data_IF_266756501538
#
_entry.id   IF_266756501538
#
_cell.length_a   1.000
_cell.length_b   1.000
_cell.length_c   1.000
_cell.angle_alpha   90.00
_cell.angle_beta   90.00
_cell.angle_gamma   90.00
#
_symmetry.space_group_name_H-M   'P 1'
#
loop_
_entity.id
_entity.type
_entity.pdbx_description
1 polymer ?
#
# COMPACT_ATOMS: atom_id res chain seq x y z
N UNK A 1 60.53 6.03 5.00
CA UNK A 1 61.08 4.64 3.80
C UNK A 1 59.69 3.94 4.21
N UNK A 2 58.68 3.18 3.68
CA UNK A 2 58.71 3.24 2.30
C UNK A 2 57.77 2.54 1.73
N UNK A 3 56.81 3.17 1.05
CA UNK A 3 55.46 2.70 -0.14
C UNK A 3 55.18 1.06 -0.20
N UNK A 4 54.16 0.42 -0.38
CA UNK A 4 53.41 0.02 -1.52
C UNK A 4 52.04 -0.27 -1.21
N UNK A 5 50.87 0.37 -1.90
CA UNK A 5 49.97 0.00 -3.12
C UNK A 5 50.38 -1.16 -3.65
N UNK A 6 48.81 -1.93 -3.72
CA UNK A 6 48.89 -2.59 -4.99
C UNK A 6 47.46 -2.94 -5.18
N UNK A 7 46.81 -1.82 -6.22
CA UNK A 7 45.39 -2.46 -7.14
C UNK A 7 45.88 -3.54 -8.29
N UNK A 8 44.63 -4.49 -8.12
CA UNK A 8 44.94 -5.36 -9.14
C UNK A 8 43.49 -5.42 -9.95
N UNK A 9 43.39 -5.37 -11.15
CA UNK A 9 42.17 -5.60 -12.01
C UNK A 9 42.10 -6.68 -12.61
N UNK A 10 40.43 -7.18 -13.19
CA UNK A 10 40.41 -8.10 -14.24
C UNK A 10 38.65 -7.94 -14.30
N UNK A 11 37.74 -7.69 -15.14
CA UNK A 11 37.57 -7.73 -16.40
C UNK A 11 37.13 -9.22 -16.90
N UNK A 12 35.63 -9.12 -17.13
CA UNK A 12 35.41 -10.52 -18.34
C UNK A 12 33.96 -9.47 -18.23
N UNK A 13 33.32 -8.87 -19.11
CA UNK A 13 32.85 -9.21 -20.35
C UNK A 13 32.13 -10.46 -20.85
N UNK A 14 30.99 -10.04 -21.18
CA UNK A 14 29.67 -10.87 -22.26
C UNK A 14 28.65 -10.99 -21.56
N UNK A 15 27.00 -10.77 -22.10
CA UNK A 15 26.86 -10.52 -23.29
C UNK A 15 25.29 -9.81 -22.99
N UNK A 16 24.71 -9.36 -23.95
CA UNK A 16 23.50 -8.32 -24.23
C UNK A 16 22.37 -9.71 -24.86
N UNK A 17 21.27 -9.84 -24.11
CA UNK A 17 20.58 -10.33 -24.32
C UNK A 17 19.05 -9.82 -24.08
N UNK A 18 18.60 -9.38 -25.09
CA UNK A 18 17.01 -8.90 -25.46
C UNK A 18 16.40 -9.60 -25.38
N UNK A 19 14.89 -9.36 -24.48
CA UNK A 19 14.17 -10.70 -24.30
C UNK A 19 13.11 -9.78 -25.43
N UNK A 20 12.61 -9.68 -26.02
CA UNK A 20 11.44 -9.73 -27.08
C UNK A 20 10.25 -10.46 -25.70
N UNK A 21 9.08 -9.48 -25.81
CA UNK A 21 8.12 -9.56 -25.62
C UNK A 21 7.22 -10.77 -26.05
N UNK A 22 7.56 -11.69 -26.15
CA UNK A 22 6.39 -13.12 -27.31
C UNK A 22 5.48 -12.51 -26.74
N UNK A 23 4.52 -12.79 -27.90
CA UNK A 23 3.02 -12.77 -28.13
C UNK A 23 2.45 -14.50 -27.70
N UNK A 24 2.53 -14.76 -26.58
CA UNK A 24 1.87 -16.07 -26.74
C UNK A 24 0.42 -16.13 -26.63
N UNK A 25 0.07 -17.02 -27.71
CA UNK A 25 -1.35 -17.46 -28.15
C UNK A 25 -1.94 -18.06 -26.99
N UNK A 26 -2.93 -17.40 -26.89
CA UNK A 26 -4.42 -17.22 -26.06
C UNK A 26 -4.50 -18.98 -26.29
N UNK A 27 -4.76 -19.60 -25.03
CA UNK A 27 -5.43 -21.42 -25.19
C UNK A 27 -6.81 -21.07 -25.13
N UNK A 28 -7.92 -21.87 -26.22
CA UNK A 28 -9.41 -21.68 -26.79
C UNK A 28 -9.38 -22.18 -25.28
N UNK A 29 -10.04 -21.23 -24.66
CA UNK A 29 -10.70 -22.28 -23.24
C UNK A 29 -12.02 -22.13 -23.48
N UNK A 30 -12.30 -23.08 -24.38
CA UNK A 30 -13.24 -24.21 -23.99
C UNK A 30 -14.44 -23.79 -22.67
N UNK A 31 -15.58 -23.59 -23.56
CA UNK A 31 -17.04 -23.52 -22.54
C UNK A 31 -17.16 -24.22 -21.36
N UNK A 32 -16.45 -25.36 -21.21
CA UNK A 32 -16.97 -26.40 -20.18
C UNK A 32 -16.53 -26.10 -18.78
N UNK A 33 -15.16 -25.31 -18.20
CA UNK A 33 -14.41 -24.64 -17.15
C UNK A 33 -14.61 -23.66 -16.68
N UNK A 34 -16.09 -22.98 -16.53
CA UNK A 34 -16.10 -21.70 -15.48
C UNK A 34 -16.87 -22.20 -14.22
N UNK A 35 -16.33 -23.02 -13.77
CA UNK A 35 -16.66 -23.23 -12.18
C UNK A 35 -16.40 -22.17 -11.33
N UNK A 36 -17.66 -21.55 -10.77
CA UNK A 36 -18.03 -20.70 -9.94
C UNK A 36 -16.25 -20.36 -9.08
N UNK A 37 -15.79 -21.79 -8.50
CA UNK A 37 -14.39 -21.23 -7.65
C UNK A 37 -13.53 -20.65 -9.05
N UNK A 38 -13.25 -20.42 -10.11
CA UNK A 38 -12.36 -20.28 -11.10
C UNK A 38 -12.42 -18.98 -11.27
N UNK A 39 -13.69 -18.69 -11.53
CA UNK A 39 -14.13 -17.03 -11.93
C UNK A 39 -13.65 -15.98 -10.38
N UNK A 40 -13.84 -16.44 -9.44
CA UNK A 40 -14.01 -15.86 -8.29
C UNK A 40 -12.05 -15.88 -8.12
N UNK A 41 -11.32 -16.67 -8.01
CA UNK A 41 -9.50 -16.06 -8.40
C UNK A 41 -9.42 -15.22 -9.14
N UNK A 42 -10.02 -15.26 -9.98
CA UNK A 42 -9.77 -14.12 -11.43
C UNK A 42 -9.54 -12.65 -11.20
N UNK A 43 -8.42 -11.89 -11.69
CA UNK A 43 -8.51 -10.59 -11.52
C UNK A 43 -9.61 -9.98 -12.01
N UNK A 44 -10.25 -8.54 -12.18
CA UNK A 44 -11.27 -8.07 -12.48
C UNK A 44 -11.17 -7.73 -13.62
N UNK A 45 -9.95 -7.54 -14.55
CA UNK A 45 -9.08 -7.47 -15.44
C UNK A 45 -9.40 -8.56 -16.12
N UNK A 46 -8.71 -10.19 -15.84
CA UNK A 46 -9.19 -11.00 -16.64
C UNK A 46 -10.38 -11.38 -16.80
N UNK A 47 -11.26 -11.25 -15.59
CA UNK A 47 -13.04 -11.80 -15.90
C UNK A 47 -13.25 -10.51 -17.14
N UNK A 48 -13.06 -9.35 -17.09
CA UNK A 48 -13.47 -8.43 -18.07
C UNK A 48 -13.20 -9.08 -19.59
N UNK A 49 -11.85 -9.34 -19.77
CA UNK A 49 -11.29 -10.07 -20.78
C UNK A 49 -11.81 -11.40 -21.34
N UNK A 50 -12.44 -12.17 -20.57
CA UNK A 50 -13.00 -13.30 -20.80
C UNK A 50 -14.18 -13.13 -20.88
N UNK A 51 -15.14 -11.66 -20.77
CA UNK A 51 -16.37 -11.45 -21.53
C UNK A 51 -16.41 -10.74 -22.60
N UNK A 52 -15.15 -9.59 -22.97
CA UNK A 52 -15.02 -9.33 -24.19
C UNK A 52 -14.48 -10.39 -25.48
N UNK A 53 -13.92 -11.89 -24.47
CA UNK A 53 -13.57 -12.18 -25.88
C UNK A 53 -14.99 -13.85 -26.11
N UNK A 54 -15.69 -13.51 -25.45
CA UNK A 54 -17.15 -14.33 -25.43
C UNK A 54 -18.82 -13.63 -25.77
N UNK A 55 -18.28 -12.29 -25.58
CA UNK A 55 -19.74 -11.80 -25.85
C UNK A 55 -19.17 -10.45 -27.04
N UNK A 56 -19.97 -10.25 -28.22
CA UNK A 56 -19.15 -9.41 -29.31
C UNK A 56 -21.04 -8.29 -29.23
N UNK A 57 -21.09 -8.60 -28.41
CA UNK A 57 -22.62 -7.07 -28.02
C UNK A 57 -22.26 -5.79 -27.82
N UNK A 58 -21.60 -4.79 -28.61
CA UNK A 58 -21.09 -3.68 -28.26
C UNK A 58 -21.52 -2.99 -27.10
N UNK A 59 -23.02 -3.01 -26.33
CA UNK A 59 -23.84 -2.63 -25.19
C UNK A 59 -23.10 -3.22 -24.20
N UNK A 60 -22.75 -4.72 -24.49
CA UNK A 60 -21.95 -5.91 -23.24
C UNK A 60 -20.64 -5.40 -22.83
N UNK A 61 -20.26 -4.94 -24.03
CA UNK A 61 -18.51 -4.23 -23.75
C UNK A 61 -18.96 -2.96 -23.29
N UNK A 62 -19.13 -1.94 -23.42
CA UNK A 62 -19.44 -0.59 -23.15
C UNK A 62 -20.06 -0.69 -21.42
N UNK A 63 -21.05 -2.04 -21.50
CA UNK A 63 -21.70 -1.88 -19.24
C UNK A 63 -19.96 -2.49 -18.75
N UNK A 64 -19.47 -3.15 -18.95
CA UNK A 64 -18.45 -3.81 -18.72
C UNK A 64 -17.21 -2.92 -18.30
N UNK A 65 -16.83 -2.51 -19.39
CA UNK A 65 -16.15 -0.89 -19.19
C UNK A 65 -16.63 -0.49 -18.06
N UNK A 66 -17.73 0.06 -18.22
CA UNK A 66 -18.32 1.28 -17.26
C UNK A 66 -17.69 0.53 -15.97
N UNK A 67 -18.08 -0.77 -15.76
CA UNK A 67 -17.76 -1.39 -14.47
C UNK A 67 -16.67 -1.62 -14.28
N UNK A 68 -15.59 -1.92 -14.88
CA UNK A 68 -14.27 -2.06 -14.59
C UNK A 68 -14.00 0.13 -13.70
N UNK A 69 -14.08 0.99 -14.93
CA UNK A 69 -13.52 2.09 -14.58
C UNK A 69 -14.50 2.71 -12.92
N UNK A 70 -16.23 2.25 -12.89
CA UNK A 70 -16.44 2.33 -11.79
C UNK A 70 -15.85 1.60 -10.80
N UNK A 71 -15.66 0.35 -10.30
CA UNK A 71 -14.68 -0.20 -9.26
C UNK A 71 -13.56 0.48 -9.22
N UNK A 72 -12.88 1.18 -10.19
CA UNK A 72 -11.59 2.57 -9.59
C UNK A 72 -12.16 3.40 -8.64
N UNK A 73 -13.32 3.71 -8.79
CA UNK A 73 -14.64 4.45 -7.69
C UNK A 73 -14.41 3.76 -6.46
N UNK A 74 -14.53 2.51 -6.21
CA UNK A 74 -15.14 1.98 -5.13
C UNK A 74 -14.23 1.41 -4.56
N UNK A 75 -13.01 1.33 -4.38
CA UNK A 75 -12.32 1.24 -3.57
C UNK A 75 -11.84 2.56 -2.66
N UNK A 76 -12.22 2.55 -1.06
CA UNK A 76 -11.62 3.39 -0.18
C UNK A 76 -12.37 4.71 -0.05
N UNK A 77 -13.59 4.37 -0.06
CA UNK A 77 -14.34 5.71 0.72
C UNK A 77 -14.27 5.91 2.09
N UNK A 78 -13.78 4.16 3.06
CA UNK A 78 -13.92 4.90 3.87
C UNK A 78 -12.27 4.71 4.67
N UNK A 79 -11.36 4.90 3.83
CA UNK A 79 -9.94 5.02 3.98
C UNK A 79 -10.09 7.00 3.27
N UNK A 80 -11.05 7.44 2.75
CA UNK A 80 -11.30 8.68 2.18
C UNK A 80 -11.59 9.40 4.06
N UNK A 81 -12.48 8.71 4.60
CA UNK A 81 -13.16 9.36 5.49
C UNK A 81 -12.24 9.20 6.73
N UNK A 82 -11.84 8.07 7.20
CA UNK A 82 -10.56 8.00 8.40
C UNK A 82 -9.31 9.21 7.78
N UNK A 83 -8.70 9.49 6.51
CA UNK A 83 -7.96 10.28 5.82
C UNK A 83 -8.55 11.58 6.30
N UNK A 84 -9.69 12.10 6.32
CA UNK A 84 -10.39 13.33 6.61
C UNK A 84 -10.18 14.00 7.84
N UNK A 85 -10.51 12.68 9.24
CA UNK A 85 -10.21 13.00 10.18
C UNK A 85 -8.88 12.92 10.79
N UNK A 86 -8.41 12.61 10.17
CA UNK A 86 -6.92 12.36 10.30
C UNK A 86 -5.47 13.28 10.91
N UNK A 87 -5.21 13.36 11.51
CA UNK A 87 -4.54 14.46 11.89
C UNK A 87 -2.89 13.52 12.37
N UNK A 88 -1.44 14.84 12.08
CA UNK A 88 -0.22 14.09 11.95
C UNK A 88 0.27 15.01 13.04
N UNK A 89 0.57 14.43 13.67
CA UNK A 89 1.89 15.50 14.77
C UNK A 89 3.69 14.72 14.71
N UNK A 90 3.84 15.77 14.79
CA UNK A 90 5.72 15.54 14.49
C UNK A 90 6.30 16.16 15.40
N UNK A 91 7.81 15.79 16.18
CA UNK A 91 8.48 16.52 17.31
C UNK A 91 8.29 15.73 18.56
N UNK A 92 7.23 14.44 18.73
CA UNK A 92 7.05 13.68 19.74
C UNK A 92 8.18 12.93 20.44
N UNK A 93 9.18 12.58 21.01
CA UNK A 93 9.99 12.46 21.45
C UNK A 93 9.69 11.36 21.41
N UNK A 94 10.77 9.97 20.39
CA UNK A 94 11.05 8.82 20.88
C UNK A 94 10.88 8.16 22.58
N UNK A 95 9.78 6.81 22.54
CA UNK A 95 10.12 6.54 24.32
C UNK A 95 11.54 5.52 23.93
N UNK A 96 12.13 5.39 24.86
CA UNK A 96 12.85 4.29 25.26
C UNK A 96 12.89 2.43 24.87
N UNK A 97 13.92 2.27 24.06
CA UNK A 97 13.87 0.64 23.73
C UNK A 97 13.62 0.00 25.00
N UNK A 98 13.89 0.10 25.95
CA UNK A 98 13.90 -0.97 27.18
C UNK A 98 12.66 -0.46 27.82
N UNK A 99 11.66 -0.18 27.98
CA UNK A 99 10.02 -0.10 28.08
C UNK A 99 9.25 -1.28 26.82
N UNK A 100 7.98 -1.67 27.79
CA UNK A 100 7.23 -2.63 27.09
C UNK A 100 6.57 -1.60 26.22
N UNK A 101 5.84 -2.44 25.38
CA UNK A 101 5.35 -2.04 24.24
C UNK A 101 4.04 -1.18 24.38
N UNK A 102 3.00 -2.20 25.33
CA UNK A 102 1.74 -1.74 26.19
C UNK A 102 2.48 0.14 26.76
N UNK A 103 3.52 0.07 27.27
CA UNK A 103 3.58 1.01 28.30
C UNK A 103 3.89 2.65 26.94
N UNK A 104 5.03 2.29 26.26
CA UNK A 104 5.29 2.76 24.97
C UNK A 104 3.32 3.32 24.36
N UNK A 105 2.81 2.48 24.22
CA UNK A 105 1.57 3.18 23.92
C UNK A 105 0.83 3.74 24.81
N UNK A 106 0.93 3.79 26.03
CA UNK A 106 0.01 4.57 27.22
C UNK A 106 1.05 5.67 27.13
N UNK A 107 2.15 5.97 27.53
CA UNK A 107 2.82 7.01 26.97
C UNK A 107 2.55 8.22 26.10
N UNK A 108 2.64 7.10 24.87
CA UNK A 108 2.11 7.98 23.79
C UNK A 108 0.65 8.50 23.54
N UNK A 109 -0.18 7.96 23.92
CA UNK A 109 -1.64 7.81 24.24
C UNK A 109 -1.77 9.48 25.27
N UNK A 110 -1.27 9.18 26.58
CA UNK A 110 -0.97 10.62 27.40
C UNK A 110 -0.58 11.72 26.84
N UNK A 111 0.69 11.48 26.37
CA UNK A 111 1.22 12.96 25.44
C UNK A 111 0.58 13.41 24.36
N UNK A 112 -0.85 12.73 23.73
CA UNK A 112 -1.44 13.19 22.78
C UNK A 112 -2.63 14.33 23.47
N UNK A 113 -3.09 13.26 24.73
CA UNK A 113 -4.14 13.68 25.30
C UNK A 113 -3.90 15.35 25.76
N UNK A 114 -2.63 15.39 26.56
CA UNK A 114 -2.44 16.54 27.00
C UNK A 114 -1.92 17.73 25.73
N UNK A 115 -1.37 17.17 24.48
CA UNK A 115 -2.10 18.21 23.34
C UNK A 115 -2.78 18.47 22.97
N UNK A 116 -4.02 17.57 22.71
CA UNK A 116 -5.42 18.05 22.88
C UNK A 116 -5.87 19.17 23.39
N UNK A 117 -5.55 18.38 24.58
CA UNK A 117 -6.25 19.13 26.08
C UNK A 117 -5.60 21.81 26.35
N UNK A 118 -4.25 20.88 25.65
CA UNK A 118 -3.52 22.70 25.65
C UNK A 118 -4.42 23.14 24.26
N UNK A 119 -5.34 22.41 23.34
CA UNK A 119 -5.71 22.57 22.28
C UNK A 119 -7.30 23.28 22.26
N UNK A 120 -7.32 22.78 23.47
CA UNK A 120 -8.83 22.71 23.43
C UNK A 120 -9.88 22.10 23.15
N UNK A 121 -9.24 20.62 22.66
CA UNK A 121 -9.83 19.66 21.67
C UNK A 121 -10.71 18.67 22.40
N UNK A 122 -12.68 18.79 22.84
CA UNK A 122 -13.03 17.72 23.65
C UNK A 122 -13.33 16.68 23.08
N UNK A 123 -12.35 15.94 22.36
CA UNK A 123 -12.33 14.69 22.07
C UNK A 123 -11.38 13.25 22.31
N UNK A 124 -11.58 12.12 22.55
CA UNK A 124 -10.63 10.94 22.51
C UNK A 124 -10.71 10.29 21.01
N UNK A 125 -9.13 10.65 20.40
CA UNK A 125 -8.68 9.79 19.39
C UNK A 125 -9.39 8.49 19.04
N UNK A 126 -9.78 8.12 17.98
CA UNK A 126 -9.70 6.21 17.96
C UNK A 126 -9.02 5.88 17.80
N UNK A 127 -7.98 6.70 17.07
CA UNK A 127 -6.74 5.49 17.07
C UNK A 127 -5.53 6.35 17.00
N UNK A 128 -4.56 5.99 18.11
CA UNK A 128 -3.07 7.02 17.77
C UNK A 128 -1.74 5.60 17.85
N UNK A 129 -0.95 6.63 16.80
CA UNK A 129 0.39 5.45 16.25
C UNK A 129 1.52 6.04 15.83
N UNK A 130 2.38 5.41 16.07
CA UNK A 130 3.43 6.18 14.86
C UNK A 130 4.00 5.72 14.13
N UNK A 131 3.83 6.10 12.93
CA UNK A 131 4.30 5.96 11.26
C UNK A 131 6.15 5.98 11.06
N UNK A 132 6.09 4.43 10.47
CA UNK A 132 7.12 4.19 9.53
C UNK A 132 8.46 3.57 10.79
N UNK A 133 9.00 3.61 10.26
CA UNK A 133 10.60 2.73 11.09
C UNK A 133 11.28 4.11 12.22
N UNK A 134 11.79 3.52 12.90
CA UNK A 134 12.76 4.45 14.08
C UNK A 134 13.97 4.61 13.45
N UNK A 135 14.07 6.06 13.43
CA UNK A 135 15.33 7.09 12.90
C UNK A 135 16.20 7.34 14.13
N UNK A 136 17.24 7.64 14.29
CA UNK A 136 17.98 8.06 15.05
C UNK A 136 18.22 9.37 15.17
N UNK A 137 17.90 10.38 13.89
CA UNK A 137 18.04 11.91 13.62
C UNK A 137 16.65 12.26 14.04
N UNK A 138 15.62 11.66 13.91
CA UNK A 138 14.33 12.19 14.34
C UNK A 138 12.95 11.09 14.50
N UNK A 139 12.70 11.99 15.39
CA UNK A 139 11.33 11.20 16.10
C UNK A 139 10.23 10.83 15.05
N UNK A 140 9.44 9.59 15.05
CA UNK A 140 8.22 9.66 13.85
C UNK A 140 7.65 10.60 13.91
N UNK A 141 6.83 10.16 12.96
CA UNK A 141 5.64 11.29 12.98
C UNK A 141 4.01 10.34 13.78
N UNK A 142 3.73 10.90 14.50
CA UNK A 142 2.64 10.43 15.03
C UNK A 142 1.11 10.87 14.87
N UNK A 143 0.19 9.30 13.69
CA UNK A 143 -0.71 10.31 13.21
C UNK A 143 -2.58 9.50 14.29
N UNK A 144 -2.50 9.83 14.13
CA UNK A 144 -4.21 9.88 15.02
C UNK A 144 -5.16 10.38 13.82
N UNK A 145 -6.52 9.76 14.83
CA UNK A 145 -7.52 9.70 14.19
C UNK A 145 -9.05 10.36 14.86
N UNK A 146 -9.70 11.45 14.95
CA UNK A 146 -10.62 12.14 15.52
C UNK A 146 -11.70 11.64 15.52
N UNK A 147 -12.70 11.41 16.42
CA UNK A 147 -14.14 10.31 15.86
C UNK A 147 -15.34 11.35 15.43
N UNK A 148 -15.84 10.42 14.66
CA UNK A 148 -17.19 11.35 13.72
C UNK A 148 -18.26 11.35 14.08
#
# INVERSE_FOLDING_TARGET
MSQKSRRTANKGKSTVSSNATNVGELPNTDLSLLTDGAVSEMSIHDIANCIFSRNKDPVIEKLVQLLVEKKVQGYCNCDNEKRSRSIVLSGLPEPPEQIRASEKQDELERSVSDILDILDVDCRPSEVFRMGRINEGRPRLVKLILPS
#
